data_IF_700460822034
#
_entry.id   IF_700460822034
#
_cell.length_a   1.000
_cell.length_b   1.000
_cell.length_c   1.000
_cell.angle_alpha   90.00
_cell.angle_beta   90.00
_cell.angle_gamma   90.00
#
_symmetry.space_group_name_H-M   'P 1'
#
loop_
_entity.id
_entity.type
_entity.pdbx_description
1 polymer ?
#
# COMPACT_ATOMS: atom_id res chain seq x y z
N UNK A 1 15.76 -17.55 -6.58
CA UNK A 1 15.97 -17.57 -4.96
C UNK A 1 14.60 -16.78 -4.21
N UNK A 2 14.35 -17.86 -3.64
CA UNK A 2 12.93 -17.12 -2.44
C UNK A 2 14.15 -16.22 -1.34
N UNK A 3 13.94 -14.96 -0.72
CA UNK A 3 14.58 -14.41 0.36
C UNK A 3 13.42 -15.23 1.47
N UNK A 4 14.27 -16.00 2.16
CA UNK A 4 13.68 -16.66 3.19
C UNK A 4 13.62 -15.58 3.90
N UNK A 5 13.00 -15.02 4.50
CA UNK A 5 12.31 -13.82 5.43
C UNK A 5 11.76 -14.29 6.32
N UNK A 6 12.50 -14.74 7.96
CA UNK A 6 11.69 -14.61 9.08
C UNK A 6 11.12 -14.09 9.38
N UNK A 7 10.00 -13.85 10.04
CA UNK A 7 8.57 -13.10 10.73
C UNK A 7 9.56 -12.67 11.75
N UNK A 8 9.33 -10.67 11.76
CA UNK A 8 9.90 -9.97 12.83
C UNK A 8 8.93 -10.09 14.25
N UNK A 9 9.86 -10.60 15.37
CA UNK A 9 9.39 -10.42 16.45
C UNK A 9 8.77 -8.83 17.00
N UNK A 10 7.75 -9.04 18.10
CA UNK A 10 7.53 -7.69 18.77
C UNK A 10 8.82 -7.03 19.34
N UNK A 11 9.83 -7.81 19.82
CA UNK A 11 10.70 -7.53 20.54
C UNK A 11 11.82 -6.74 19.42
N UNK A 12 12.27 -6.94 18.12
CA UNK A 12 12.85 -6.85 17.23
C UNK A 12 12.44 -5.57 16.99
N UNK A 13 11.33 -5.33 16.53
CA UNK A 13 9.93 -4.01 16.09
C UNK A 13 10.62 -3.39 17.45
N UNK A 14 10.45 -3.49 18.50
CA UNK A 14 10.45 -2.61 19.68
C UNK A 14 12.24 -2.07 19.99
N UNK A 15 13.23 -2.92 19.61
CA UNK A 15 14.40 -2.62 19.60
C UNK A 15 14.92 -1.37 18.38
N UNK A 16 14.14 -1.79 17.40
CA UNK A 16 14.35 -0.63 16.22
C UNK A 16 14.39 1.00 16.67
N UNK A 17 15.38 0.99 16.19
CA UNK A 17 15.87 2.69 16.67
C UNK A 17 15.84 3.69 15.55
N UNK A 18 15.18 4.84 15.35
CA UNK A 18 15.53 6.00 14.13
C UNK A 18 16.87 5.84 14.02
N UNK A 19 16.96 5.86 12.71
CA UNK A 19 18.60 6.22 12.29
C UNK A 19 18.80 7.41 11.65
N UNK A 20 19.72 8.05 10.87
CA UNK A 20 19.89 8.99 10.43
C UNK A 20 18.81 9.49 8.91
N UNK A 21 18.94 7.80 8.47
CA UNK A 21 18.10 7.76 7.35
C UNK A 21 17.27 6.70 7.16
N UNK A 22 16.07 6.72 6.82
CA UNK A 22 15.03 5.70 6.97
C UNK A 22 15.26 4.43 6.54
N UNK A 23 14.85 2.98 6.95
CA UNK A 23 15.54 1.99 6.83
C UNK A 23 14.16 0.73 6.61
N UNK A 24 14.25 0.08 6.73
CA UNK A 24 12.97 -1.33 6.39
C UNK A 24 13.29 -2.56 7.15
N UNK A 25 13.06 -3.29 8.39
CA UNK A 25 12.35 -4.42 8.79
C UNK A 25 12.19 -4.97 8.18
N UNK A 26 11.96 -6.12 7.06
CA UNK A 26 11.24 -7.02 6.41
C UNK A 26 10.73 -8.18 7.53
N UNK A 27 9.15 -8.39 7.74
CA UNK A 27 8.55 -9.85 8.01
C UNK A 27 8.24 -10.47 7.25
N UNK A 28 8.61 -10.44 6.03
CA UNK A 28 8.14 -11.32 4.92
C UNK A 28 7.24 -11.43 4.42
N UNK A 29 7.05 -11.85 3.04
CA UNK A 29 5.33 -12.44 1.90
C UNK A 29 5.06 -10.64 1.98
N UNK A 30 6.15 -9.48 1.60
CA UNK A 30 5.52 -8.78 1.01
C UNK A 30 5.58 -7.29 2.26
N UNK A 31 5.35 -8.05 3.54
CA UNK A 31 5.26 -7.00 4.82
C UNK A 31 6.26 -6.18 4.86
N UNK A 32 6.59 -5.22 5.45
CA UNK A 32 7.80 -4.39 6.23
C UNK A 32 7.30 -3.20 7.05
N UNK A 33 8.15 -3.04 8.29
CA UNK A 33 8.13 -1.65 8.94
C UNK A 33 9.16 -0.60 8.19
N UNK A 34 8.42 0.27 8.30
CA UNK A 34 9.82 1.69 8.05
C UNK A 34 9.83 2.68 9.09
N UNK A 35 11.30 2.02 9.44
CA UNK A 35 12.20 3.03 10.68
C UNK A 35 12.03 4.49 10.12
N UNK A 36 11.63 5.59 10.38
CA UNK A 36 11.96 6.75 9.69
C UNK A 36 13.41 7.37 10.69
N UNK A 37 13.58 8.42 10.50
CA UNK A 37 14.43 9.42 11.40
C UNK A 37 13.68 10.09 12.61
N UNK A 38 14.36 10.09 13.49
CA UNK A 38 13.95 10.79 14.88
C UNK A 38 12.88 12.05 15.30
N UNK A 39 11.82 11.61 15.66
CA UNK A 39 10.54 12.22 15.61
C UNK A 39 9.26 12.00 14.70
N UNK A 40 9.82 11.13 13.46
CA UNK A 40 8.58 10.38 12.90
C UNK A 40 8.11 9.19 13.40
N UNK A 41 6.84 8.81 13.28
CA UNK A 41 6.13 7.50 13.56
C UNK A 41 7.12 6.47 12.57
N UNK A 42 6.42 5.10 13.28
CA UNK A 42 7.13 4.05 12.30
C UNK A 42 5.74 3.68 11.68
N UNK A 43 5.76 3.26 10.26
CA UNK A 43 4.47 2.81 9.69
C UNK A 43 4.62 1.73 9.15
N UNK A 44 3.69 0.45 8.92
CA UNK A 44 3.87 -0.98 8.54
C UNK A 44 3.60 -0.61 6.76
N UNK A 45 3.87 -0.97 5.85
CA UNK A 45 3.79 -1.10 4.02
C UNK A 45 3.80 -2.65 3.63
N UNK A 46 2.39 -2.68 3.21
CA UNK A 46 2.50 -4.26 2.61
C UNK A 46 3.04 -3.94 0.76
N UNK A 47 3.72 -4.40 0.24
CA UNK A 47 4.13 -4.39 -0.80
C UNK A 47 3.45 -5.68 -1.24
N UNK A 48 2.28 -5.46 -2.56
CA UNK A 48 2.24 -6.74 -3.50
C UNK A 48 2.54 -6.23 -4.97
N UNK A 49 3.04 -7.64 -5.23
CA UNK A 49 3.34 -7.58 -6.81
C UNK A 49 2.26 -6.91 -7.44
N UNK A 50 2.73 -6.67 -8.87
CA UNK A 50 1.83 -5.04 -9.41
C UNK A 50 1.12 -6.48 -10.17
N UNK A 51 1.30 -8.26 -10.35
CA UNK A 51 0.35 -9.52 -10.66
C UNK A 51 -1.13 -9.15 -9.40
N UNK A 52 -0.74 -9.43 -8.85
CA UNK A 52 -1.77 -9.48 -7.81
C UNK A 52 -2.94 -7.88 -7.87
N UNK A 53 -2.72 -6.78 -8.45
CA UNK A 53 -3.57 -5.71 -8.87
C UNK A 53 -3.96 -6.03 -10.16
N UNK A 54 -5.19 -6.81 -10.79
CA UNK A 54 -5.55 -6.55 -11.80
C UNK A 54 -6.05 -5.50 -12.06
N UNK A 55 -4.83 -4.32 -12.89
CA UNK A 55 -5.65 -2.96 -13.28
C UNK A 55 -6.66 -2.18 -12.63
N UNK A 56 -6.53 -1.79 -11.57
CA UNK A 56 -6.81 -0.17 -11.16
C UNK A 56 -6.85 0.46 -12.22
N UNK A 57 -7.49 0.52 -13.54
CA UNK A 57 -7.39 1.15 -14.83
C UNK A 57 -8.47 1.27 -15.45
N UNK A 58 -9.87 1.14 -14.30
CA UNK A 58 -11.13 1.87 -15.32
C UNK A 58 -12.01 2.16 -13.89
N UNK A 59 -11.05 3.69 -13.23
CA UNK A 59 -12.47 4.46 -13.31
C UNK A 59 -12.30 5.53 -14.27
N UNK A 60 -13.19 4.89 -15.43
CA UNK A 60 -13.83 6.42 -16.64
C UNK A 60 -14.96 6.75 -15.38
N UNK A 61 -14.57 8.03 -15.14
CA UNK A 61 -15.72 8.72 -14.21
C UNK A 61 -16.61 9.34 -15.90
N UNK A 62 -17.70 8.08 -15.83
CA UNK A 62 -18.99 8.38 -16.23
C UNK A 62 -19.54 10.13 -16.57
N UNK A 63 -18.91 11.16 -16.66
CA UNK A 63 -19.37 12.02 -17.59
C UNK A 63 -20.49 12.03 -18.30
N UNK A 64 -21.40 10.40 -18.30
CA UNK A 64 -22.54 10.46 -19.23
C UNK A 64 -23.29 11.07 -18.44
N UNK A 65 -23.48 12.51 -19.81
CA UNK A 65 -25.46 13.24 -18.76
C UNK A 65 -26.20 12.56 -19.92
N UNK A 66 -27.02 11.55 -18.73
CA UNK A 66 -28.50 11.57 -19.80
C UNK A 66 -28.53 12.52 -20.18
N UNK A 67 -28.93 12.86 -21.42
CA UNK A 67 -29.80 13.41 -22.04
C UNK A 67 -31.05 13.04 -22.14
N UNK A 68 -32.02 13.71 -21.22
CA UNK A 68 -33.46 12.67 -21.81
C UNK A 68 -34.32 13.12 -22.39
N UNK A 69 -34.27 11.93 -23.21
CA UNK A 69 -35.40 12.42 -24.25
C UNK A 69 -36.56 13.03 -24.23
N UNK A 70 -37.01 13.48 -24.94
CA UNK A 70 -37.94 14.38 -24.96
C UNK A 70 -38.83 13.17 -24.98
N UNK A 71 -40.23 13.48 -23.61
CA UNK A 71 -41.26 12.65 -24.10
C UNK A 71 -42.20 13.44 -24.78
N UNK A 72 -42.34 12.77 -26.08
CA UNK A 72 -43.53 13.43 -26.89
C UNK A 72 -44.44 12.06 -26.09
N UNK A 73 -46.20 13.05 -25.81
CA UNK A 73 -46.88 12.59 -25.47
C UNK A 73 -48.14 13.30 -25.58
N UNK A 74 -49.13 13.31 -26.84
CA UNK A 74 -50.12 13.81 -27.04
C UNK A 74 -50.42 15.37 -27.42
#
# INVERSE_FOLDING_TARGET
MAIITSPLSATEVHKAKPAAKPYYLFDGRGLRLQIPPQGQCSDWRAIFPARDFPALSVFHSAGDNPTLPGKDVH
#
